data_IF_508880303184
#
_entry.id   IF_508880303184
#
_cell.length_a   1.000
_cell.length_b   1.000
_cell.length_c   1.000
_cell.angle_alpha   90.00
_cell.angle_beta   90.00
_cell.angle_gamma   90.00
#
_symmetry.space_group_name_H-M   'P 1'
#
loop_
_entity.id
_entity.type
_entity.pdbx_description
1 polymer ?
#
# COMPACT_ATOMS: atom_id res chain seq x y z
N UNK A 1 17.24 13.12 -28.50
CA UNK A 1 15.94 12.52 -29.56
C UNK A 1 14.95 11.58 -28.69
N UNK A 2 13.90 12.60 -28.49
CA UNK A 2 12.58 11.88 -27.83
C UNK A 2 12.47 10.67 -28.37
N UNK A 3 12.39 9.31 -28.16
CA UNK A 3 11.92 8.24 -28.10
C UNK A 3 10.63 8.36 -28.30
N UNK A 4 9.67 7.90 -29.30
CA UNK A 4 7.88 7.73 -28.96
C UNK A 4 7.67 6.67 -28.23
N UNK A 5 6.55 7.33 -28.13
CA UNK A 5 5.83 6.10 -27.04
C UNK A 5 5.97 4.47 -27.59
N UNK A 6 6.11 4.41 -28.86
CA UNK A 6 6.00 3.11 -29.64
C UNK A 6 7.21 2.10 -29.56
N UNK A 7 8.49 3.02 -29.58
CA UNK A 7 9.68 2.57 -28.92
C UNK A 7 10.09 2.65 -28.24
N UNK A 8 9.51 2.77 -27.20
CA UNK A 8 9.56 2.90 -25.60
C UNK A 8 9.43 1.62 -25.54
N UNK A 9 7.43 1.63 -25.92
CA UNK A 9 7.01 0.20 -25.70
C UNK A 9 7.87 -1.02 -25.99
N UNK A 10 8.51 -1.27 -27.26
CA UNK A 10 9.61 -1.96 -27.62
C UNK A 10 10.33 -2.54 -26.91
N UNK A 11 11.30 -1.20 -25.89
CA UNK A 11 12.42 -1.26 -25.00
C UNK A 11 12.01 -1.70 -23.98
N UNK A 12 10.79 -2.53 -23.68
CA UNK A 12 10.29 -2.88 -22.48
C UNK A 12 10.56 -4.63 -22.76
N UNK A 13 11.04 -5.30 -23.84
CA UNK A 13 11.17 -6.25 -24.03
C UNK A 13 12.81 -6.33 -24.47
N UNK A 14 13.47 -5.29 -24.17
CA UNK A 14 14.91 -5.29 -24.08
C UNK A 14 15.45 -6.69 -23.62
N UNK A 15 16.47 -7.20 -23.84
CA UNK A 15 17.36 -7.73 -23.31
C UNK A 15 18.51 -7.29 -21.54
N UNK A 16 18.29 -5.97 -22.29
CA UNK A 16 18.96 -4.93 -21.21
C UNK A 16 18.29 -4.35 -20.17
N UNK A 17 18.17 -5.05 -18.81
CA UNK A 17 17.07 -4.69 -17.44
C UNK A 17 17.42 -2.52 -17.86
N UNK A 18 18.33 -1.88 -17.95
CA UNK A 18 18.90 -0.95 -18.09
C UNK A 18 17.88 0.43 -18.71
N UNK A 19 18.01 -0.62 -20.09
CA UNK A 19 17.16 -0.19 -21.04
C UNK A 19 15.15 -0.44 -20.71
N UNK A 20 15.22 -1.27 -20.46
CA UNK A 20 13.61 -1.68 -19.95
C UNK A 20 12.94 -0.63 -18.82
N UNK A 21 13.83 -0.59 -18.36
CA UNK A 21 13.78 0.83 -16.78
C UNK A 21 13.73 2.48 -17.46
N UNK A 22 14.45 2.14 -18.55
CA UNK A 22 14.29 3.88 -18.99
C UNK A 22 13.21 3.84 -19.85
N UNK A 23 12.90 2.80 -20.69
CA UNK A 23 11.80 2.76 -21.41
C UNK A 23 10.47 3.23 -20.19
N UNK A 24 10.29 2.23 -19.33
CA UNK A 24 9.44 2.19 -17.72
C UNK A 24 9.13 4.31 -17.69
N UNK A 25 10.23 4.19 -17.66
CA UNK A 25 10.60 5.73 -16.91
C UNK A 25 9.74 6.68 -17.70
N UNK A 26 10.64 6.56 -19.43
CA UNK A 26 9.81 7.46 -20.41
C UNK A 26 7.83 7.11 -20.56
N UNK A 27 7.64 5.92 -20.42
CA UNK A 27 6.18 5.87 -20.92
C UNK A 27 5.50 6.68 -19.55
N UNK A 28 5.81 6.31 -18.11
CA UNK A 28 5.64 6.97 -17.35
C UNK A 28 5.60 8.58 -17.33
N UNK A 29 6.33 9.04 -18.09
CA UNK A 29 6.40 10.65 -18.21
C UNK A 29 5.70 11.05 -19.15
N UNK A 30 5.27 9.80 -20.35
CA UNK A 30 4.24 10.33 -21.09
C UNK A 30 2.98 10.17 -21.49
N UNK A 31 2.09 8.95 -20.21
CA UNK A 31 1.86 8.89 -19.34
C UNK A 31 0.48 8.59 -20.42
N UNK A 32 0.55 7.90 -21.48
CA UNK A 32 -0.15 7.24 -22.77
C UNK A 32 -0.81 6.01 -22.30
N UNK A 33 -1.94 6.03 -21.90
CA UNK A 33 -2.68 4.77 -21.87
C UNK A 33 -2.69 3.45 -22.63
N UNK A 34 -1.92 3.51 -23.89
CA UNK A 34 -2.44 2.45 -24.70
C UNK A 34 -0.89 1.70 -24.41
N UNK A 35 0.14 2.63 -23.50
CA UNK A 35 1.36 1.61 -23.17
C UNK A 35 0.78 1.04 -21.78
N UNK A 36 -0.46 0.68 -21.11
CA UNK A 36 -0.93 0.19 -20.28
C UNK A 36 -0.53 -1.43 -20.40
N UNK A 37 -1.31 -1.75 -21.30
CA UNK A 37 -1.35 -3.35 -21.82
C UNK A 37 0.63 -4.10 -21.82
N UNK A 38 1.37 -3.47 -22.57
CA UNK A 38 2.98 -3.72 -22.63
C UNK A 38 3.21 -3.56 -21.38
N UNK A 39 3.15 -2.62 -20.82
CA UNK A 39 3.51 -2.47 -19.57
C UNK A 39 3.34 -3.35 -18.40
N UNK A 40 1.93 -4.02 -18.56
CA UNK A 40 1.58 -4.78 -17.58
C UNK A 40 2.31 -6.36 -17.90
N UNK A 41 2.38 -6.63 -19.48
CA UNK A 41 3.25 -7.98 -19.81
C UNK A 41 4.55 -7.83 -18.99
N UNK A 42 5.26 -6.42 -19.38
CA UNK A 42 6.62 -6.44 -19.06
C UNK A 42 6.89 -6.79 -17.42
N UNK A 43 6.02 -6.00 -16.82
CA UNK A 43 5.86 -6.08 -15.28
C UNK A 43 5.86 -7.42 -14.69
N UNK A 44 4.87 -8.53 -15.28
CA UNK A 44 4.90 -9.87 -15.47
C UNK A 44 6.52 -10.68 -15.40
N UNK A 45 7.15 -10.61 -16.41
CA UNK A 45 8.13 -10.71 -16.52
C UNK A 45 9.33 -10.43 -15.44
N UNK A 46 9.85 -9.25 -15.34
CA UNK A 46 9.96 -8.56 -14.60
C UNK A 46 10.32 -9.24 -13.20
N UNK A 47 8.92 -9.24 -12.93
CA UNK A 47 8.87 -9.69 -11.46
C UNK A 47 9.65 -11.10 -10.51
N UNK A 48 9.86 -11.61 -11.54
CA UNK A 48 10.16 -13.04 -11.84
C UNK A 48 11.94 -12.96 -11.30
N UNK A 49 12.71 -11.71 -11.48
CA UNK A 49 13.81 -11.72 -11.08
C UNK A 49 13.85 -10.66 -9.98
N UNK A 50 14.69 -10.71 -8.84
CA UNK A 50 15.00 -10.66 -7.78
C UNK A 50 16.05 -9.36 -7.83
N UNK A 51 16.88 -9.61 -8.74
CA UNK A 51 17.77 -8.55 -9.10
C UNK A 51 17.57 -7.01 -9.82
N UNK A 52 16.54 -7.30 -10.08
CA UNK A 52 15.72 -6.15 -10.77
C UNK A 52 14.82 -4.92 -10.20
N UNK A 53 15.33 -4.71 -9.17
CA UNK A 53 14.50 -4.09 -7.98
C UNK A 53 13.70 -2.83 -8.56
N UNK A 54 15.09 -1.84 -9.22
CA UNK A 54 14.79 -0.74 -9.66
C UNK A 54 13.66 -0.47 -11.06
N UNK A 55 14.01 -1.94 -11.67
CA UNK A 55 13.05 -1.57 -13.02
C UNK A 55 11.88 -2.22 -12.64
N UNK A 56 11.57 -3.50 -11.96
CA UNK A 56 9.96 -3.83 -11.19
C UNK A 56 9.50 -2.04 -10.82
N UNK A 57 10.26 -1.40 -9.74
CA UNK A 57 9.70 -0.46 -9.15
C UNK A 57 9.05 0.69 -10.20
N UNK A 58 9.97 1.29 -11.60
CA UNK A 58 9.50 2.08 -12.56
C UNK A 58 8.44 1.40 -13.46
N UNK A 59 8.52 0.26 -13.33
CA UNK A 59 7.27 -0.33 -14.22
C UNK A 59 6.14 -0.22 -13.54
N UNK A 60 6.18 -0.45 -12.28
CA UNK A 60 4.87 -0.76 -11.40
C UNK A 60 4.26 1.04 -11.19
N UNK A 61 5.58 2.14 -10.84
CA UNK A 61 4.57 3.34 -11.04
C UNK A 61 4.76 3.95 -12.67
N UNK A 62 4.91 3.00 -13.90
CA UNK A 62 4.67 3.64 -14.75
C UNK A 62 2.95 3.38 -15.14
N UNK A 63 2.90 1.53 -14.78
CA UNK A 63 1.56 1.27 -14.97
C UNK A 63 0.50 2.18 -13.79
N UNK A 64 1.00 3.02 -12.78
CA UNK A 64 -0.42 3.10 -11.96
C UNK A 64 -0.63 4.69 -13.16
N UNK A 65 0.19 5.19 -14.23
CA UNK A 65 0.22 6.45 -14.43
C UNK A 65 -0.63 6.02 -16.04
N UNK A 66 -0.07 4.99 -16.67
CA UNK A 66 -0.57 4.61 -18.05
C UNK A 66 -1.41 3.20 -18.09
N UNK A 67 -1.59 2.95 -16.93
CA UNK A 67 -2.98 1.51 -16.72
C UNK A 67 -3.85 1.82 -17.03
N UNK A 68 -4.52 0.83 -16.38
CA UNK A 68 -6.44 1.09 -16.49
C UNK A 68 -7.02 0.50 -15.05
N UNK A 69 -7.89 0.58 -14.39
CA UNK A 69 -8.51 -0.19 -13.54
C UNK A 69 -8.14 -1.43 -13.78
N UNK A 70 -8.34 -2.44 -14.73
CA UNK A 70 -8.56 -3.63 -14.79
C UNK A 70 -7.29 -4.10 -14.41
N UNK A 71 -6.09 -3.83 -14.28
CA UNK A 71 -4.22 -3.50 -13.52
C UNK A 71 -4.76 -4.10 -12.48
N UNK A 72 -5.90 -3.18 -11.37
CA UNK A 72 -5.62 -4.07 -9.73
C UNK A 72 -5.94 -4.75 -9.41
N UNK A 73 -6.50 -6.21 -9.62
CA UNK A 73 -6.28 -7.54 -9.21
C UNK A 73 -5.06 -8.11 -9.41
N UNK A 74 -4.24 -7.88 -10.52
CA UNK A 74 -2.94 -8.27 -10.46
C UNK A 74 -1.95 -7.71 -9.76
N UNK A 75 -1.96 -6.46 -9.39
CA UNK A 75 -1.29 -5.07 -8.54
C UNK A 75 -1.81 -5.55 -7.20
N UNK A 76 -2.65 -5.65 -7.04
CA UNK A 76 -3.07 -6.31 -5.41
C UNK A 76 -2.32 -7.89 -5.47
N UNK A 77 -2.58 -8.73 -6.35
CA UNK A 77 -1.83 -10.02 -5.97
C UNK A 77 -0.26 -9.92 -5.77
N UNK A 78 0.25 -9.30 -6.71
CA UNK A 78 1.26 -8.72 -6.61
C UNK A 78 2.19 -7.94 -5.26
N UNK A 79 1.24 -7.24 -4.89
CA UNK A 79 1.92 -6.80 -3.51
C UNK A 79 1.21 -7.50 -1.98
N UNK A 80 0.86 -8.71 -2.19
CA UNK A 80 0.60 -9.42 -1.32
C UNK A 80 1.30 -10.91 -1.57
N UNK A 81 2.39 -10.92 -2.09
CA UNK A 81 3.19 -12.10 -2.60
C UNK A 81 4.19 -12.05 -1.70
N UNK A 82 4.68 -13.20 -0.91
CA UNK A 82 5.96 -13.01 -0.09
C UNK A 82 7.60 -12.63 -0.24
N UNK A 83 7.68 -12.55 -1.71
CA UNK A 83 8.78 -12.30 -2.14
C UNK A 83 8.89 -11.03 -3.08
N UNK A 84 8.00 -10.55 -3.06
CA UNK A 84 7.67 -8.75 -3.39
C UNK A 84 8.90 -7.91 -2.69
N UNK A 85 9.28 -7.08 -3.43
CA UNK A 85 10.26 -6.23 -3.23
C UNK A 85 9.75 -5.20 -2.21
N UNK A 86 10.40 -4.43 -1.41
CA UNK A 86 10.10 -3.21 -0.81
C UNK A 86 9.53 -2.28 -1.59
N UNK A 87 10.62 -2.23 -2.34
CA UNK A 87 10.26 -0.78 -3.19
C UNK A 87 9.17 -1.25 -4.07
N UNK A 88 9.11 -2.36 -4.62
CA UNK A 88 7.38 -2.45 -5.16
C UNK A 88 6.55 -2.33 -4.32
N UNK A 89 6.38 -2.87 -3.32
CA UNK A 89 5.58 -2.09 -2.44
C UNK A 89 4.78 -0.57 -2.39
N UNK A 90 5.91 0.43 -2.23
CA UNK A 90 5.77 1.51 -2.62
C UNK A 90 5.20 1.81 -3.96
N UNK A 91 5.64 1.45 -4.98
CA UNK A 91 5.01 1.46 -5.79
C UNK A 91 4.00 1.24 -6.32
N UNK A 92 3.38 -0.15 -5.85
CA UNK A 92 2.19 -0.82 -5.96
C UNK A 92 1.04 0.02 -5.13
N UNK A 93 1.33 0.62 -3.92
CA UNK A 93 0.54 1.61 -3.34
C UNK A 93 0.49 2.57 -3.90
N UNK A 94 1.52 3.40 -4.25
CA UNK A 94 1.00 4.67 -5.25
C UNK A 94 -0.10 4.47 -6.60
N UNK A 95 0.01 3.22 -7.33
CA UNK A 95 0.08 2.95 -8.43
C UNK A 95 -1.71 2.05 -8.55
N UNK A 96 -2.31 1.42 -7.10
CA UNK A 96 -3.19 1.37 -6.48
C UNK A 96 -3.96 2.06 -6.55
N UNK A 97 -3.83 3.67 -5.79
CA UNK A 97 -4.65 5.15 -5.81
C UNK A 97 -5.03 5.23 -6.66
N UNK A 98 -3.82 5.65 -8.02
CA UNK A 98 -4.09 6.28 -9.21
C UNK A 98 -5.28 5.35 -9.82
N UNK A 99 -4.41 3.89 -10.32
CA UNK A 99 -5.54 3.28 -10.81
C UNK A 99 -7.14 3.14 -10.44
N UNK A 100 -7.32 3.28 -9.02
CA UNK A 100 -8.86 3.28 -8.58
C UNK A 100 -9.31 4.21 -8.91
N UNK A 101 -8.56 5.81 -8.89
CA UNK A 101 -9.13 7.09 -9.78
C UNK A 101 -10.22 6.78 -10.60
N UNK A 102 -10.05 5.77 -11.69
CA UNK A 102 -10.84 5.86 -12.63
C UNK A 102 -12.53 4.65 -12.73
N UNK A 103 -12.44 4.21 -11.77
CA UNK A 103 -13.90 3.30 -11.61
C UNK A 103 -14.32 3.39 -9.99
N UNK A 104 -13.55 3.25 -8.93
CA UNK A 104 -14.14 3.21 -7.79
C UNK A 104 -13.50 4.45 -6.60
N UNK A 105 -14.04 4.94 -5.68
CA UNK A 105 -14.09 5.94 -4.39
C UNK A 105 -12.43 5.59 -4.37
N UNK A 106 -11.55 6.45 -4.27
CA UNK A 106 -10.39 6.64 -3.42
C UNK A 106 -9.90 5.92 -2.12
N UNK A 107 -11.05 6.20 -0.92
CA UNK A 107 -11.71 5.46 -0.10
C UNK A 107 -11.53 4.08 0.05
N UNK A 108 -11.89 3.71 -0.61
CA UNK A 108 -11.62 1.77 -0.79
C UNK A 108 -10.72 1.60 -0.79
N UNK A 109 -9.83 2.29 -2.30
CA UNK A 109 -8.06 1.80 -2.30
C UNK A 109 -7.81 2.09 -0.74
N UNK A 110 -7.40 3.15 -0.62
CA UNK A 110 -6.64 3.65 0.67
C UNK A 110 -7.23 2.56 1.85
N UNK A 111 -8.25 2.32 1.89
CA UNK A 111 -8.33 1.15 3.17
C UNK A 111 -7.95 0.04 2.85
N UNK A 112 -8.45 -0.71 1.58
CA UNK A 112 -7.69 -1.69 1.51
C UNK A 112 -6.29 -1.99 1.88
N UNK A 113 -5.46 -1.29 0.93
CA UNK A 113 -3.90 -0.64 1.54
C UNK A 113 -3.64 -0.68 3.00
N UNK A 114 -4.81 -0.04 3.69
CA UNK A 114 -4.38 0.18 5.54
C UNK A 114 -5.04 -1.89 5.72
N UNK A 115 -5.68 -2.06 5.55
CA UNK A 115 -5.67 -3.20 6.04
C UNK A 115 -4.90 -4.68 5.80
N UNK A 116 -3.94 -3.94 4.63
CA UNK A 116 -2.52 -5.11 5.22
C UNK A 116 -1.73 -5.25 5.94
N UNK A 117 -1.86 -4.05 6.81
CA UNK A 117 -0.81 -4.04 7.62
C UNK A 117 0.80 -3.76 6.90
N UNK A 118 0.78 -3.12 5.80
CA UNK A 118 2.09 -2.95 5.06
C UNK A 118 2.36 -1.63 5.05
N UNK A 119 3.40 -1.04 6.07
CA UNK A 119 3.28 0.47 6.12
C UNK A 119 4.57 0.91 4.65
N UNK A 120 4.91 0.06 3.85
CA UNK A 120 5.95 0.59 2.77
C UNK A 120 4.56 0.98 1.91
N UNK A 121 3.68 -0.31 1.59
CA UNK A 121 2.35 -0.32 0.68
C UNK A 121 1.43 0.96 1.44
N UNK A 122 1.03 1.26 2.40
CA UNK A 122 0.26 2.76 2.50
C UNK A 122 0.99 3.66 2.51
N UNK A 123 2.18 4.13 3.04
CA UNK A 123 3.39 5.42 2.36
C UNK A 123 3.46 5.54 1.33
N UNK A 124 2.95 4.72 0.27
CA UNK A 124 2.88 4.61 -1.18
C UNK A 124 1.65 4.85 -1.64
N UNK A 125 0.88 4.52 -1.06
CA UNK A 125 -0.90 5.19 -1.25
C UNK A 125 -1.27 6.54 -0.96
N UNK A 126 -0.70 6.74 0.43
CA UNK A 126 -0.49 8.53 0.92
C UNK A 126 0.11 9.04 0.31
N UNK A 127 1.27 8.72 -0.32
CA UNK A 127 2.39 9.45 -1.62
C UNK A 127 1.21 9.81 -2.41
N UNK A 128 0.82 8.90 -3.11
CA UNK A 128 -0.42 8.98 -4.08
C UNK A 128 -1.58 10.20 -3.95
N UNK A 129 -2.49 10.01 -3.04
CA UNK A 129 -3.18 10.75 -2.22
C UNK A 129 -2.42 12.29 -2.27
N UNK A 130 -1.42 12.77 -1.79
CA UNK A 130 -1.02 13.63 -1.33
C UNK A 130 -0.37 14.43 -2.77
N UNK A 131 -0.09 13.45 -3.72
CA UNK A 131 0.58 13.90 -5.12
C UNK A 131 -0.84 14.46 -5.85
N UNK A 132 -1.57 13.73 -6.46
CA UNK A 132 -2.56 13.66 -6.59
C UNK A 132 -3.95 14.83 -6.14
N UNK A 133 -3.27 14.86 -4.59
CA UNK A 133 -4.09 16.83 -4.13
C UNK A 133 -5.69 16.28 -3.96
N UNK A 134 -5.42 14.83 -3.50
CA UNK A 134 -7.06 14.39 -3.19
C UNK A 134 -7.41 14.58 -1.63
N UNK A 135 -8.89 15.16 -1.29
CA UNK A 135 -8.89 14.82 0.05
C UNK A 135 -9.73 14.05 0.15
N UNK A 136 -9.38 12.88 1.10
CA UNK A 136 -9.96 11.78 1.91
C UNK A 136 -11.19 12.42 2.76
N UNK A 137 -12.28 11.95 3.06
CA UNK A 137 -13.44 11.95 3.82
C UNK A 137 -12.68 11.57 5.16
N UNK A 138 -13.62 12.19 5.91
CA UNK A 138 -13.16 11.90 7.80
C UNK A 138 -13.28 10.57 8.23
N UNK A 139 -13.89 9.55 7.52
CA UNK A 139 -13.89 8.33 8.03
C UNK A 139 -12.33 7.72 7.23
N UNK A 140 -11.67 7.76 6.38
CA UNK A 140 -10.65 7.80 5.95
C UNK A 140 -9.39 8.13 6.50
N UNK A 141 -9.78 9.33 6.98
CA UNK A 141 -8.62 10.24 7.29
C UNK A 141 -8.76 9.28 9.28
N UNK A 142 -9.75 8.78 9.75
CA UNK A 142 -9.54 8.36 10.79
C UNK A 142 -9.20 6.89 10.71
N UNK A 143 -9.22 6.29 9.86
CA UNK A 143 -8.81 4.68 9.56
C UNK A 143 -7.33 5.01 9.00
N UNK A 144 -6.72 6.41 8.80
CA UNK A 144 -5.45 6.48 8.63
C UNK A 144 -4.56 6.72 10.14
N UNK A 145 -5.53 7.83 10.98
CA UNK A 145 -4.86 7.88 11.94
C UNK A 145 -4.35 6.74 12.87
N UNK A 146 -6.18 5.53 13.14
CA UNK A 146 -6.23 4.42 13.77
C UNK A 146 -4.91 3.67 13.51
N UNK A 147 -4.20 3.49 11.90
CA UNK A 147 -3.47 2.71 11.47
C UNK A 147 -1.91 3.20 12.49
N UNK A 148 -1.63 4.62 12.27
CA UNK A 148 -0.38 4.99 12.49
C UNK A 148 -0.43 4.63 14.31
N UNK A 149 -1.65 4.73 15.04
CA UNK A 149 -1.27 4.62 16.48
C UNK A 149 -1.39 3.11 16.87
N UNK A 150 -1.96 2.64 16.13
CA UNK A 150 -1.86 1.00 16.19
C UNK A 150 -0.45 0.77 16.14
N UNK A 151 0.24 0.76 15.23
CA UNK A 151 2.22 0.79 14.98
C UNK A 151 2.81 2.25 16.17
N UNK A 152 2.06 2.68 16.69
CA UNK A 152 2.88 3.87 17.49
C UNK A 152 3.02 3.13 18.91
N UNK A 153 1.94 2.40 19.34
CA UNK A 153 2.04 1.37 20.38
C UNK A 153 3.05 0.91 20.92
N UNK A 154 4.42 1.76 21.65
CA UNK A 154 5.31 0.32 22.12
C UNK A 154 4.88 -0.58 22.96
N UNK A 155 5.25 -1.53 22.97
CA UNK A 155 5.61 -2.70 23.92
C UNK A 155 5.96 -2.66 25.50
N UNK A 156 6.49 -1.23 25.34
CA UNK A 156 7.28 -1.06 26.51
C UNK A 156 6.69 -0.19 27.74
N UNK A 157 5.47 -0.57 28.58
CA UNK A 157 4.87 0.13 29.85
C UNK A 157 4.49 -1.66 30.63
N UNK A 158 5.08 -3.02 30.43
CA UNK A 158 5.54 -3.84 31.26
C UNK A 158 6.64 -4.06 32.20
N UNK A 159 6.24 -2.51 33.05
CA UNK A 159 6.49 -3.20 34.65
C UNK A 159 5.71 -1.85 35.46
N UNK A 160 4.61 -2.08 35.27
CA UNK A 160 4.28 -1.74 36.69
C UNK A 160 3.53 -2.05 38.03
N UNK A 161 4.44 -2.41 38.38
CA UNK A 161 4.53 -3.97 39.63
C UNK A 161 3.30 -2.61 40.75
N UNK A 162 2.26 -3.29 41.21
CA UNK A 162 1.14 -3.18 41.62
C UNK A 162 1.96 -2.47 43.22
N UNK A 163 1.72 -1.30 43.61
CA UNK A 163 1.60 -0.64 44.56
C UNK A 163 0.72 -1.16 45.33
N UNK A 164 0.91 -1.87 46.54
CA UNK A 164 -0.26 -2.77 47.39
C UNK A 164 -0.85 -1.86 48.00
N UNK A 165 -1.80 -1.34 48.41
CA UNK A 165 -2.26 -0.36 49.71
C UNK A 165 -3.46 -1.47 50.16
N UNK A 166 -3.21 -2.07 51.23
CA UNK A 166 -3.70 -3.11 52.14
C UNK A 166 -5.08 -2.59 52.33
N UNK A 167 -6.12 -3.31 52.40
CA UNK A 167 -7.38 -3.13 52.98
C UNK A 167 -8.82 -4.45 52.78
N UNK A 168 -8.84 -5.01 53.88
CA UNK A 168 -8.98 -6.47 54.03
C UNK A 168 -10.07 -6.71 53.58
N UNK A 169 -10.40 -7.83 52.82
CA UNK A 169 -11.63 -8.66 52.86
C UNK A 169 -12.32 -9.22 51.12
N UNK A 170 -11.96 -10.35 51.54
CA UNK A 170 -11.94 -11.38 50.32
C UNK A 170 -13.18 -11.02 49.22
N UNK A 171 -12.39 -11.03 47.80
CA UNK A 171 -13.12 -11.12 46.99
C UNK A 171 -12.14 -11.13 45.73
N UNK A 172 -11.45 -12.24 45.17
CA UNK A 172 -10.78 -12.16 43.85
C UNK A 172 -11.30 -12.24 42.68
N UNK A 173 -11.70 -11.20 41.43
CA UNK A 173 -11.68 -11.30 40.60
C UNK A 173 -10.60 -10.94 39.87
N UNK A 174 -10.29 -11.97 38.61
CA UNK A 174 -8.93 -11.33 37.65
C UNK A 174 -10.06 -10.99 36.40
N UNK A 175 -9.96 -9.68 36.11
CA UNK A 175 -10.30 -9.05 35.20
C UNK A 175 -9.39 -8.61 34.57
N UNK A 176 -9.21 -9.32 33.47
CA UNK A 176 -7.67 -8.99 32.23
C UNK A 176 -8.78 -7.93 31.20
N UNK A 177 -8.26 -6.59 31.59
CA UNK A 177 -8.49 -5.66 30.97
C UNK A 177 -7.40 -5.03 30.32
N UNK A 178 -7.36 -5.02 28.98
CA UNK A 178 -6.39 -4.82 27.76
C UNK A 178 -6.63 -2.79 27.79
N UNK A 179 -6.33 -2.43 28.89
CA UNK A 179 -5.83 -0.97 28.94
C UNK A 179 -5.19 -0.23 28.07
N UNK A 180 -5.38 0.46 27.00
CA UNK A 180 -4.85 0.89 26.87
C UNK A 180 -4.67 2.68 27.01
N UNK A 181 -3.68 3.38 28.00
CA UNK A 181 -3.85 4.16 28.36
C UNK A 181 -4.11 5.45 28.09
N UNK A 182 -4.51 5.88 26.65
CA UNK A 182 -5.06 7.33 25.72
C UNK A 182 -6.31 6.65 25.80
N UNK A 183 -7.45 6.10 26.42
CA UNK A 183 -8.69 6.48 26.50
C UNK A 183 -9.51 6.67 26.11
N UNK A 184 -9.52 6.34 24.99
CA UNK A 184 -10.04 6.11 23.04
C UNK A 184 -9.90 4.74 22.56
N UNK A 185 -10.02 3.66 23.40
CA UNK A 185 -10.54 2.55 22.85
C UNK A 185 -12.05 2.24 22.15
N UNK A 186 -12.15 2.21 20.98
CA UNK A 186 -13.42 1.84 20.07
C UNK A 186 -12.96 0.55 20.03
N UNK A 187 -14.02 -0.24 20.37
CA UNK A 187 -14.10 -1.66 20.21
C UNK A 187 -14.11 -1.98 18.80
N UNK A 188 -13.58 -2.34 18.25
CA UNK A 188 -13.32 -3.09 16.79
C UNK A 188 -13.83 -4.00 16.78
N UNK A 189 -15.17 -3.70 16.64
CA UNK A 189 -16.15 -5.57 16.64
C UNK A 189 -15.87 -5.97 15.08
N UNK A 190 -15.20 -6.70 15.11
CA UNK A 190 -15.01 -7.29 13.48
C UNK A 190 -16.64 -7.55 13.35
N UNK A 191 -17.75 -6.99 12.28
CA UNK A 191 -18.72 -7.54 11.83
C UNK A 191 -19.04 -8.60 11.33
N UNK A 192 -18.99 -9.87 11.79
CA UNK A 192 -20.16 -11.05 10.76
C UNK A 192 -20.93 -10.80 9.95
N UNK A 193 -20.69 -10.47 8.21
CA UNK A 193 -22.22 -10.31 8.02
C UNK A 193 -22.62 -12.00 8.43
N UNK A 194 -23.95 -11.30 8.38
CA UNK A 194 -25.34 -12.60 7.79
C UNK A 194 -26.26 -11.75 7.89
N UNK A 195 -26.76 -11.66 6.48
CA UNK A 195 -28.30 -11.82 6.11
C UNK A 195 -28.82 -10.35 6.93
#
# INVERSE_FOLDING_TARGET
MALDAVDAIRQLQDRSSAKRRSAAKQLRKLGDPNAGPALLEALKNEVRDSRTWETQYQMTMALGTCGSPSDLPYLRDLVLQRETLHAVHTAGGDAIVRLSYMEHSHAEAIRWCLTTGNETLVGGALQAVAMLRLAPDQETVTDVLDFIEAKSCPVNDLLVVSGMVDHGGDRWSIRRERGCASGRCRAWHGGRRRL
#
